data_IF_209347754731
#
_entry.id   IF_209347754731
#
_cell.length_a   1.000
_cell.length_b   1.000
_cell.length_c   1.000
_cell.angle_alpha   90.00
_cell.angle_beta   90.00
_cell.angle_gamma   90.00
#
_symmetry.space_group_name_H-M   'P 1'
#
loop_
_entity.id
_entity.type
_entity.pdbx_description
1 polymer ?
#
# COMPACT_ATOMS: atom_id res chain seq x y z
N UNK A 1 -21.93 -54.19 23.80
CA UNK A 1 -22.25 -54.24 22.50
C UNK A 1 -22.53 -52.51 22.03
N UNK A 2 -23.63 -51.77 22.62
CA UNK A 2 -24.13 -50.25 22.76
C UNK A 2 -22.59 -49.36 22.61
N UNK A 3 -21.72 -49.92 23.69
CA UNK A 3 -20.81 -48.84 23.90
C UNK A 3 -19.21 -49.18 22.66
N UNK A 4 -19.82 -50.13 21.65
CA UNK A 4 -18.62 -50.26 20.39
C UNK A 4 -19.28 -49.56 19.50
N UNK A 5 -20.74 -49.64 19.55
CA UNK A 5 -21.43 -48.48 18.22
C UNK A 5 -21.46 -47.20 18.41
N UNK A 6 -20.96 -46.71 19.64
CA UNK A 6 -21.06 -45.38 20.32
C UNK A 6 -19.85 -45.16 19.91
N UNK A 7 -19.23 -45.63 20.34
CA UNK A 7 -17.67 -45.13 19.55
C UNK A 7 -17.01 -45.35 18.10
N UNK A 8 -18.35 -46.25 17.57
CA UNK A 8 -17.66 -45.88 15.73
C UNK A 8 -18.50 -44.63 15.07
N UNK A 9 -19.83 -44.51 15.96
CA UNK A 9 -20.67 -43.33 15.85
C UNK A 9 -19.88 -42.18 15.94
N UNK A 10 -18.94 -41.79 17.25
CA UNK A 10 -18.68 -40.46 17.83
C UNK A 10 -17.05 -40.49 16.47
N UNK A 11 -16.51 -41.62 16.16
CA UNK A 11 -15.59 -41.34 15.42
C UNK A 11 -15.97 -41.00 13.89
N UNK A 12 -16.94 -41.53 13.84
CA UNK A 12 -17.61 -40.76 11.85
C UNK A 12 -17.81 -39.35 11.81
N UNK A 13 -18.86 -39.13 13.41
CA UNK A 13 -18.98 -37.78 13.57
C UNK A 13 -17.92 -36.59 13.74
N UNK A 14 -16.79 -37.19 14.52
CA UNK A 14 -15.08 -36.51 14.22
C UNK A 14 -14.67 -36.04 13.09
N UNK A 15 -14.81 -37.31 12.09
CA UNK A 15 -13.96 -37.32 10.82
C UNK A 15 -15.05 -36.62 10.02
N UNK A 16 -16.36 -36.32 9.93
CA UNK A 16 -17.37 -35.65 9.44
C UNK A 16 -17.37 -34.23 9.76
N UNK A 17 -17.09 -33.61 10.42
CA UNK A 17 -16.84 -32.88 11.02
C UNK A 17 -15.27 -32.21 10.30
N UNK A 18 -14.24 -32.71 10.61
CA UNK A 18 -12.96 -32.12 10.44
C UNK A 18 -12.62 -32.12 8.69
N UNK A 19 -13.53 -32.96 8.00
CA UNK A 19 -13.62 -32.80 6.33
C UNK A 19 -14.38 -31.37 6.32
N UNK A 20 -15.79 -31.06 7.12
CA UNK A 20 -16.40 -30.33 7.00
C UNK A 20 -15.63 -28.65 6.97
N UNK A 21 -14.78 -28.36 7.98
CA UNK A 21 -14.19 -27.65 8.76
C UNK A 21 -13.05 -27.29 7.25
N UNK A 22 -12.30 -28.86 6.83
CA UNK A 22 -11.60 -28.33 5.99
C UNK A 22 -11.95 -27.87 4.38
N UNK A 23 -13.16 -28.51 4.46
CA UNK A 23 -13.94 -27.84 3.18
C UNK A 23 -14.38 -26.50 3.33
N UNK A 24 -14.46 -26.12 4.94
CA UNK A 24 -15.03 -24.40 4.98
C UNK A 24 -14.30 -23.14 4.88
N UNK A 25 -12.79 -24.15 5.30
CA UNK A 25 -11.49 -23.27 5.43
C UNK A 25 -11.05 -23.28 3.72
N UNK A 26 -10.84 -24.28 3.13
CA UNK A 26 -10.46 -24.23 1.63
C UNK A 26 -11.29 -23.45 1.03
N UNK A 27 -13.04 -23.23 1.16
CA UNK A 27 -14.09 -22.22 0.51
C UNK A 27 -13.89 -20.72 1.04
N UNK A 28 -13.63 -20.55 2.44
CA UNK A 28 -13.10 -19.43 3.05
C UNK A 28 -11.95 -18.44 2.28
N UNK A 29 -10.56 -19.76 2.06
CA UNK A 29 -9.76 -19.49 1.21
C UNK A 29 -10.15 -18.75 -0.30
N UNK A 30 -10.70 -19.50 -0.68
CA UNK A 30 -10.90 -19.44 -2.55
C UNK A 30 -11.40 -18.13 -2.26
N UNK A 31 -12.79 -17.55 -1.58
CA UNK A 31 -13.47 -16.33 -1.68
C UNK A 31 -12.39 -15.69 -1.02
N UNK A 32 -11.45 -15.33 0.16
CA UNK A 32 -10.79 -14.17 0.03
C UNK A 32 -9.58 -14.17 -1.35
N UNK A 33 -9.21 -14.99 -1.64
CA UNK A 33 -8.50 -15.54 -3.20
C UNK A 33 -9.42 -14.05 -4.34
N UNK A 34 -10.33 -14.92 -4.37
CA UNK A 34 -11.45 -14.02 -5.65
C UNK A 34 -11.56 -13.02 -5.09
N UNK A 35 -11.95 -12.21 -3.67
CA UNK A 35 -12.13 -11.02 -3.35
C UNK A 35 -10.86 -10.32 -3.52
N UNK A 36 -9.96 -10.06 -3.44
CA UNK A 36 -8.44 -9.60 -3.71
C UNK A 36 -7.83 -9.81 -4.78
N UNK A 37 -8.71 -10.64 -5.56
CA UNK A 37 -8.46 -10.72 -7.32
C UNK A 37 -9.31 -9.45 -7.89
N UNK A 38 -10.25 -9.42 -7.75
CA UNK A 38 -11.62 -8.58 -7.57
C UNK A 38 -10.99 -7.15 -7.45
N UNK A 39 -10.84 -6.52 -6.09
CA UNK A 39 -10.02 -5.26 -5.83
C UNK A 39 -9.23 -4.65 -6.41
N UNK A 40 -7.95 -6.07 -6.77
CA UNK A 40 -7.12 -5.66 -7.54
C UNK A 40 -7.37 -5.41 -8.90
N UNK A 41 -7.95 -5.85 -9.44
CA UNK A 41 -8.34 -5.98 -11.05
C UNK A 41 -9.57 -4.82 -10.62
N UNK A 42 -10.35 -4.11 -10.20
CA UNK A 42 -11.06 -2.83 -9.84
C UNK A 42 -10.04 -1.63 -9.84
N UNK A 43 -9.23 -1.99 -8.60
CA UNK A 43 -8.05 -0.82 -8.47
C UNK A 43 -7.47 -0.27 -9.42
N UNK A 44 -6.80 -1.69 -10.53
CA UNK A 44 -6.41 -1.23 -11.60
C UNK A 44 -6.99 -0.82 -12.61
N UNK A 45 -8.03 -1.48 -12.96
CA UNK A 45 -9.35 -0.79 -14.01
C UNK A 45 -9.64 0.81 -13.54
N UNK A 46 -9.89 0.97 -12.41
CA UNK A 46 -10.34 2.50 -12.28
C UNK A 46 -9.14 3.43 -11.96
N UNK A 47 -7.52 3.08 -11.35
CA UNK A 47 -6.57 3.43 -11.69
C UNK A 47 -6.04 4.01 -13.30
N UNK A 48 -6.37 3.15 -14.44
CA UNK A 48 -5.64 3.14 -15.56
C UNK A 48 -6.65 4.32 -16.25
N UNK A 49 -8.09 3.86 -16.01
CA UNK A 49 -9.25 4.21 -17.21
C UNK A 49 -9.42 6.11 -16.88
N UNK A 50 -9.51 5.54 -15.10
CA UNK A 50 -9.71 7.26 -14.58
C UNK A 50 -8.45 8.22 -14.54
N UNK A 51 -7.20 7.48 -14.69
CA UNK A 51 -6.10 8.72 -15.49
C UNK A 51 -6.12 8.91 -16.82
N UNK A 52 -6.65 8.09 -17.59
CA UNK A 52 -6.46 8.12 -19.12
C UNK A 52 -7.29 9.38 -19.06
N UNK A 53 -9.12 8.98 -18.57
CA UNK A 53 -9.83 9.98 -18.96
C UNK A 53 -10.00 11.44 -18.00
N UNK A 54 -9.63 11.49 -16.71
CA UNK A 54 -9.16 12.76 -16.50
C UNK A 54 -7.89 13.45 -17.48
N UNK A 55 -6.55 12.53 -17.54
CA UNK A 55 -6.10 12.86 -18.83
C UNK A 55 -6.20 14.08 -20.48
N UNK A 56 -7.69 13.45 -20.28
CA UNK A 56 -8.42 13.84 -21.78
C UNK A 56 -9.30 14.66 -21.47
N UNK A 57 -10.00 14.58 -20.21
CA UNK A 57 -10.57 15.74 -19.58
C UNK A 57 -9.65 17.04 -19.32
N UNK A 58 -8.89 17.24 -18.99
CA UNK A 58 -7.81 18.32 -18.42
C UNK A 58 -7.32 18.84 -20.10
N UNK A 59 -7.20 18.13 -21.05
CA UNK A 59 -6.94 18.08 -22.45
C UNK A 59 -8.38 19.72 -22.91
N UNK A 60 -9.19 18.91 -22.75
CA UNK A 60 -10.73 19.63 -23.32
C UNK A 60 -10.89 20.92 -22.94
N UNK A 61 -11.18 20.65 -20.72
CA UNK A 61 -11.37 21.72 -20.14
C UNK A 61 -10.17 22.90 -20.09
N UNK A 62 -9.27 22.11 -20.62
CA UNK A 62 -7.87 23.07 -19.85
C UNK A 62 -8.24 24.82 -20.27
N UNK A 63 -8.82 25.34 -21.39
CA UNK A 63 -8.96 26.64 -21.37
C UNK A 63 -10.03 27.38 -20.90
N UNK A 64 -11.36 26.27 -20.41
CA UNK A 64 -12.20 26.84 -19.01
C UNK A 64 -11.17 27.07 -17.75
N UNK A 65 -10.77 25.74 -17.34
CA UNK A 65 -9.87 25.31 -15.80
C UNK A 65 -8.54 26.70 -16.01
N UNK A 66 -8.12 27.38 -17.53
CA UNK A 66 -6.54 28.10 -17.00
C UNK A 66 -7.77 29.79 -16.56
N UNK A 67 -9.00 30.08 -17.02
CA UNK A 67 -9.69 31.29 -16.48
C UNK A 67 -9.37 31.24 -15.29
N UNK A 68 -9.22 30.37 -14.26
CA UNK A 68 -9.37 30.22 -12.67
C UNK A 68 -7.79 30.41 -12.06
N UNK A 69 -7.26 30.34 -13.00
CA UNK A 69 -5.72 30.61 -12.51
C UNK A 69 -5.43 32.30 -12.11
N UNK A 70 -5.55 31.89 -10.67
CA UNK A 70 -5.19 33.45 -10.01
C UNK A 70 -3.15 33.93 -10.25
N UNK A 71 -3.05 34.94 -10.22
CA UNK A 71 -1.21 35.42 -10.17
C UNK A 71 -1.01 35.00 -9.03
N UNK A 72 0.51 34.66 -9.55
CA UNK A 72 1.52 33.73 -8.26
C UNK A 72 1.65 35.49 -7.15
N UNK A 73 1.49 36.96 -7.70
CA UNK A 73 1.44 37.94 -6.58
C UNK A 73 0.53 37.78 -5.95
N UNK A 74 -0.64 37.41 -6.38
CA UNK A 74 -1.87 37.73 -5.42
C UNK A 74 -1.96 36.23 -4.64
N UNK A 75 -1.24 35.37 -5.07
CA UNK A 75 -1.43 34.17 -3.89
C UNK A 75 -0.41 34.35 -2.90
N UNK A 76 0.68 34.57 -3.19
CA UNK A 76 1.41 35.39 -2.08
C UNK A 76 1.56 36.73 -1.23
N UNK A 77 0.87 37.66 -1.75
CA UNK A 77 0.49 39.31 -1.31
C UNK A 77 -1.47 38.91 -1.27
N UNK A 78 -2.13 38.92 0.24
CA UNK A 78 -1.06 39.49 1.00
C UNK A 78 -0.91 38.49 2.60
N UNK A 79 0.56 38.28 2.65
CA UNK A 79 1.20 37.62 3.34
C UNK A 79 1.08 38.09 4.92
N UNK A 80 0.13 37.03 5.25
CA UNK A 80 0.09 37.32 6.79
C UNK A 80 1.72 36.67 7.76
N UNK A 81 2.18 37.45 8.24
CA UNK A 81 3.28 37.12 9.08
C UNK A 81 3.65 36.03 9.51
N UNK A 82 2.22 35.35 10.04
CA UNK A 82 2.68 34.02 10.65
C UNK A 82 2.83 32.62 9.22
N UNK A 83 2.66 33.15 8.36
CA UNK A 83 3.01 32.28 6.73
C UNK A 83 4.39 32.40 6.56
N UNK A 84 4.82 33.91 6.84
CA UNK A 84 6.51 34.73 6.45
C UNK A 84 7.42 33.39 7.75
N UNK A 85 6.77 33.62 8.52
CA UNK A 85 7.53 32.75 9.95
C UNK A 85 7.86 31.18 10.11
N UNK A 86 6.49 30.45 9.23
CA UNK A 86 6.70 29.75 9.28
C UNK A 86 6.98 28.64 8.03
N UNK A 87 7.17 29.72 7.03
CA UNK A 87 7.58 28.78 5.88
C UNK A 87 9.71 28.46 5.86
N UNK A 88 10.26 28.85 6.51
CA UNK A 88 11.30 28.48 7.19
C UNK A 88 11.48 26.99 7.59
N UNK A 89 10.53 26.18 8.42
CA UNK A 89 10.49 25.60 9.08
C UNK A 89 10.07 24.52 8.35
N UNK A 90 8.80 24.81 7.37
CA UNK A 90 7.75 24.04 6.21
C UNK A 90 9.32 23.56 5.10
N UNK A 91 9.73 24.39 4.38
CA UNK A 91 10.63 24.39 3.19
C UNK A 91 11.90 23.44 4.29
N UNK A 92 12.42 23.81 5.25
CA UNK A 92 13.25 22.73 5.92
C UNK A 92 12.95 21.99 5.68
N UNK A 93 12.20 21.35 6.05
CA UNK A 93 11.81 20.19 6.43
C UNK A 93 12.22 18.95 5.14
N UNK A 94 13.04 19.85 3.97
CA UNK A 94 12.97 19.29 2.55
C UNK A 94 14.39 18.51 3.04
N UNK A 95 15.61 19.01 3.51
CA UNK A 95 17.13 18.25 3.82
C UNK A 95 16.55 17.50 4.96
N UNK A 96 16.00 17.03 6.11
CA UNK A 96 16.27 15.92 6.64
C UNK A 96 14.82 14.87 5.86
N UNK A 97 14.04 15.45 4.80
CA UNK A 97 13.46 14.39 4.07
C UNK A 97 14.51 13.58 2.80
N UNK A 98 15.42 14.48 2.45
CA UNK A 98 16.22 13.66 1.34
C UNK A 98 16.84 12.94 1.88
N UNK A 99 17.18 13.27 3.69
CA UNK A 99 18.38 12.40 3.77
C UNK A 99 17.54 11.22 4.46
N UNK A 100 16.95 11.29 4.65
CA UNK A 100 15.58 9.61 4.95
C UNK A 100 15.61 8.86 4.32
N UNK A 101 15.26 9.87 3.05
CA UNK A 101 14.93 9.24 1.44
C UNK A 101 16.36 8.45 0.92
N UNK A 102 17.54 8.90 1.04
CA UNK A 102 18.72 8.64 0.70
C UNK A 102 19.01 7.25 1.78
N UNK A 103 18.79 7.23 2.75
CA UNK A 103 19.13 6.03 3.79
C UNK A 103 18.33 4.91 3.74
N UNK A 104 16.47 5.35 3.78
CA UNK A 104 15.53 4.55 2.90
C UNK A 104 16.20 4.05 1.78
N UNK A 105 16.66 4.41 0.57
CA UNK A 105 17.01 3.60 -0.34
C UNK A 105 18.52 2.56 -0.40
N UNK A 106 19.18 2.87 0.44
CA UNK A 106 20.13 2.28 0.64
C UNK A 106 20.11 1.31 1.87
N UNK A 107 19.00 1.12 2.39
CA UNK A 107 18.21 0.07 3.38
C UNK A 107 17.42 -0.90 2.59
N UNK A 108 17.09 -0.13 1.84
CA UNK A 108 16.16 -1.28 0.63
C UNK A 108 16.59 -1.52 -0.19
N UNK A 109 17.72 -1.45 -1.30
CA UNK A 109 18.51 -1.44 -2.13
C UNK A 109 19.54 -2.76 -1.23
N UNK A 110 19.58 -2.87 -0.19
CA UNK A 110 20.95 -3.63 0.14
C UNK A 110 20.45 -4.63 0.90
N UNK A 111 19.35 -4.61 2.01
CA UNK A 111 19.09 -5.37 2.75
C UNK A 111 18.09 -5.85 2.45
N UNK A 112 17.07 -5.75 1.07
CA UNK A 112 16.07 -6.54 0.81
C UNK A 112 16.54 -7.68 -0.40
N UNK A 113 17.79 -6.92 -1.16
CA UNK A 113 18.43 -8.19 -1.87
C UNK A 113 18.87 -9.12 -0.88
N UNK A 114 19.91 -9.09 0.24
CA UNK A 114 20.19 -10.12 1.41
C UNK A 114 18.92 -10.54 1.67
N UNK A 115 18.07 -10.52 2.27
CA UNK A 115 16.99 -11.48 3.01
C UNK A 115 16.23 -11.65 2.04
N UNK A 116 16.28 -11.55 0.25
CA UNK A 116 15.07 -12.03 -0.53
C UNK A 116 13.88 -11.84 -0.25
N UNK A 117 13.91 -10.16 -0.06
CA UNK A 117 12.44 -9.49 0.14
C UNK A 117 11.93 -8.77 -1.24
N UNK A 118 10.98 -9.28 -1.54
CA UNK A 118 10.61 -8.49 -2.72
C UNK A 118 10.50 -6.64 -2.93
N UNK A 119 11.30 -6.20 -4.02
CA UNK A 119 11.17 -4.83 -3.87
C UNK A 119 10.37 -4.19 -4.16
N UNK A 120 10.09 -2.85 -3.57
CA UNK A 120 8.90 -1.77 -3.68
C UNK A 120 9.54 -1.14 -4.64
N UNK A 121 8.81 -1.20 -5.65
CA UNK A 121 8.63 0.25 -7.02
C UNK A 121 8.79 1.49 -6.65
N UNK A 122 9.10 2.41 -6.78
CA UNK A 122 8.82 3.60 -6.07
C UNK A 122 7.69 4.36 -7.47
N UNK A 123 7.51 3.76 -8.90
CA UNK A 123 6.59 4.64 -9.65
C UNK A 123 5.76 4.34 -9.62
N UNK A 124 4.89 3.22 -7.87
CA UNK A 124 3.71 3.27 -8.13
C UNK A 124 3.31 3.93 -6.41
N UNK A 125 4.65 4.82 -6.12
CA UNK A 125 4.07 5.50 -4.71
C UNK A 125 4.25 7.06 -5.06
N UNK A 126 5.23 6.80 -6.16
CA UNK A 126 5.99 8.70 -6.49
C UNK A 126 4.60 9.24 -7.59
N UNK A 127 3.52 9.74 -7.47
CA UNK A 127 2.39 10.18 -8.18
C UNK A 127 2.75 11.69 -8.24
N UNK A 128 2.63 12.29 -9.33
CA UNK A 128 2.89 14.10 -9.32
C UNK A 128 1.88 14.79 -10.06
N UNK A 129 0.65 14.44 -10.24
CA UNK A 129 -0.15 14.59 -11.45
C UNK A 129 -0.97 16.26 -10.95
N UNK A 130 -1.05 16.37 -9.87
CA UNK A 130 -1.12 17.56 -9.38
C UNK A 130 -0.97 18.78 -9.80
N UNK A 131 0.38 18.80 -10.18
CA UNK A 131 1.36 19.75 -11.48
C UNK A 131 1.34 20.08 -12.57
N UNK A 132 0.17 18.91 -13.08
CA UNK A 132 -0.61 19.42 -14.50
C UNK A 132 -1.81 20.03 -14.23
N UNK A 133 -2.31 21.09 -13.43
CA UNK A 133 -3.71 21.41 -13.14
C UNK A 133 -3.38 22.50 -13.70
N UNK A 134 -4.24 23.04 -14.91
CA UNK A 134 -4.04 24.23 -15.53
C UNK A 134 -4.33 25.79 -14.75
N UNK A 135 -5.19 25.15 -13.58
CA UNK A 135 -5.47 26.76 -13.00
C UNK A 135 -4.32 26.98 -11.86
N UNK A 136 -3.56 25.95 -11.74
CA UNK A 136 -2.55 26.55 -10.85
C UNK A 136 -1.23 27.16 -11.20
N UNK A 137 -0.72 28.29 -10.59
CA UNK A 137 0.05 29.39 -10.93
C UNK A 137 1.62 28.23 -10.83
N UNK A 138 2.52 28.60 -10.68
CA UNK A 138 4.19 28.35 -10.71
C UNK A 138 4.47 27.70 -9.61
N UNK A 139 4.15 28.94 -8.36
CA UNK A 139 4.36 28.58 -7.03
C UNK A 139 3.39 27.50 -6.42
N UNK A 140 1.91 27.63 -6.54
CA UNK A 140 1.59 26.35 -6.58
C UNK A 140 1.54 25.21 -6.73
N UNK A 141 2.23 25.16 -7.38
CA UNK A 141 2.89 23.58 -8.26
C UNK A 141 3.74 23.38 -7.51
N UNK A 142 4.42 24.33 -7.40
CA UNK A 142 6.03 24.09 -6.96
C UNK A 142 5.66 23.73 -4.76
N UNK A 143 4.62 23.77 -4.56
CA UNK A 143 4.07 23.49 -2.91
C UNK A 143 3.74 22.23 -3.52
N UNK A 144 2.95 21.82 -4.28
CA UNK A 144 1.88 20.63 -4.58
C UNK A 144 3.11 19.59 -5.01
N UNK A 145 4.28 19.81 -5.49
CA UNK A 145 5.24 18.89 -5.96
C UNK A 145 5.97 18.72 -4.43
N UNK A 146 6.28 19.48 -3.87
CA UNK A 146 6.78 19.80 -2.34
C UNK A 146 5.96 18.77 -1.79
N UNK A 147 4.32 18.92 -1.54
CA UNK A 147 3.69 18.20 -0.47
C UNK A 147 3.32 16.72 -0.87
N UNK A 148 3.61 16.88 -2.16
CA UNK A 148 3.16 15.26 -3.23
C UNK A 148 4.02 14.37 -3.11
N UNK A 149 5.63 15.12 -2.54
CA UNK A 149 7.02 14.11 -2.53
C UNK A 149 7.28 13.45 -1.04
N UNK A 150 6.70 14.51 0.02
CA UNK A 150 6.39 13.98 1.66
C UNK A 150 5.30 13.38 1.25
N UNK A 151 4.41 13.08 0.98
CA UNK A 151 3.20 12.02 0.83
C UNK A 151 3.73 10.81 0.67
N UNK A 152 4.16 11.21 -0.52
CA UNK A 152 4.71 9.67 -1.76
C UNK A 152 5.52 9.15 -0.95
N UNK A 153 6.60 9.95 -0.32
CA UNK A 153 7.81 9.67 0.54
C UNK A 153 7.63 8.65 1.61
N UNK A 154 6.46 9.22 2.72
CA UNK A 154 5.65 8.35 3.54
C UNK A 154 5.04 7.49 3.37
N UNK A 155 4.27 7.10 2.15
CA UNK A 155 4.00 6.18 1.61
C UNK A 155 4.84 5.12 1.55
N UNK A 156 5.49 5.30 0.46
CA UNK A 156 6.64 4.34 0.24
C UNK A 156 7.51 3.67 1.05
N UNK A 157 7.71 4.62 1.98
CA UNK A 157 8.50 4.34 3.21
C UNK A 157 7.54 3.26 4.19
N UNK A 158 6.30 3.47 4.32
CA UNK A 158 5.81 2.54 5.58
C UNK A 158 5.36 1.43 4.71
N UNK A 159 5.45 1.03 2.98
CA UNK A 159 5.43 0.01 2.30
C UNK A 159 6.80 -0.92 2.73
N UNK A 160 8.09 -0.40 2.52
CA UNK A 160 9.04 -0.80 2.64
C UNK A 160 8.82 -0.87 4.41
N UNK A 161 8.57 -0.48 5.25
CA UNK A 161 8.44 -0.71 6.96
C UNK A 161 7.78 -2.11 6.73
N UNK A 162 6.80 -2.16 6.43
CA UNK A 162 5.82 -3.29 6.07
C UNK A 162 6.22 -4.47 6.04
N UNK A 163 6.84 -5.09 5.06
CA UNK A 163 7.72 -5.71 4.15
C UNK A 163 8.60 -6.42 5.17
N UNK A 164 9.11 -5.21 5.80
CA UNK A 164 10.86 -5.42 6.59
C UNK A 164 10.00 -6.20 7.94
N UNK A 165 8.85 -5.19 8.78
CA UNK A 165 8.20 -6.12 9.30
C UNK A 165 7.37 -7.28 9.61
N UNK A 166 7.00 -8.05 8.19
CA UNK A 166 6.78 -9.06 8.08
C UNK A 166 7.38 -10.25 7.63
N UNK A 167 9.03 -9.81 7.44
CA UNK A 167 9.68 -10.15 7.45
C UNK A 167 10.45 -10.53 8.55
N UNK A 168 11.02 -9.77 9.91
CA UNK A 168 11.43 -9.68 11.15
C UNK A 168 10.43 -10.30 12.28
N UNK A 169 9.18 -9.60 12.35
CA UNK A 169 8.00 -9.60 13.16
C UNK A 169 6.95 -9.96 12.68
N UNK A 170 6.33 -10.55 12.28
CA UNK A 170 4.82 -10.40 11.39
C UNK A 170 3.74 -10.70 12.73
N UNK A 171 3.65 -10.24 13.69
CA UNK A 171 2.48 -9.98 14.81
C UNK A 171 1.99 -8.48 15.00
N UNK A 172 0.68 -8.90 15.17
CA UNK A 172 -0.22 -7.72 15.38
C UNK A 172 0.01 -7.16 16.51
N UNK A 173 -0.13 -5.48 16.42
CA UNK A 173 -0.22 -5.08 17.82
C UNK A 173 -1.31 -5.33 18.68
N UNK A 174 -1.10 -5.40 19.81
CA UNK A 174 -2.60 -5.58 21.12
C UNK A 174 -3.12 -4.57 20.91
N UNK A 175 -3.17 -3.57 20.71
CA UNK A 175 -4.04 -2.05 20.41
C UNK A 175 -4.41 -2.20 19.08
N UNK A 176 -5.53 -1.24 18.88
CA UNK A 176 -5.97 -1.15 17.48
C UNK A 176 -5.08 -0.21 16.52
N UNK A 177 -4.47 -0.32 15.47
CA UNK A 177 -3.87 0.39 14.76
C UNK A 177 -4.68 1.19 13.92
N UNK A 178 -4.76 2.24 13.27
CA UNK A 178 -5.43 3.35 12.52
C UNK A 178 -4.42 2.67 11.19
N UNK A 179 -5.61 3.09 9.98
CA UNK A 179 -4.42 2.68 9.06
C UNK A 179 -3.41 2.27 8.83
N UNK A 180 -3.41 0.35 9.55
CA UNK A 180 -2.06 -0.20 8.94
C UNK A 180 -2.00 -0.18 7.46
N UNK A 181 -0.47 -0.47 7.48
CA UNK A 181 0.44 -1.10 6.14
C UNK A 181 -0.01 -2.14 5.45
N UNK A 182 -0.23 -2.31 4.27
CA UNK A 182 -0.53 -3.44 3.64
C UNK A 182 -0.36 -4.83 3.95
N UNK A 183 0.84 -5.00 4.50
CA UNK A 183 1.44 -6.52 4.88
C UNK A 183 0.58 -7.06 6.19
N UNK A 184 0.05 -5.77 7.17
CA UNK A 184 -0.71 -5.92 8.23
C UNK A 184 -1.64 -7.08 8.26
N UNK A 185 -2.41 -7.33 7.46
CA UNK A 185 -3.70 -8.64 7.73
C UNK A 185 -3.15 -10.10 7.66
N UNK A 186 -1.76 -9.78 7.40
CA UNK A 186 -1.24 -11.44 7.33
C UNK A 186 -0.25 -11.81 8.38
N UNK A 187 -0.58 -10.50 9.57
CA UNK A 187 0.39 -10.84 10.56
C UNK A 187 -0.53 -11.46 11.42
N UNK A 188 -0.20 -12.27 12.06
CA UNK A 188 -0.37 -13.57 13.47
C UNK A 188 -0.93 -12.31 14.73
N UNK A 189 -1.84 -13.18 15.09
CA UNK A 189 -2.49 -11.89 16.60
C UNK A 189 -1.78 -11.81 17.47
N UNK A 190 -1.76 -10.94 18.45
CA UNK A 190 -0.36 -10.60 19.76
C UNK A 190 -0.09 -11.97 20.48
N UNK A 191 -1.67 -12.40 20.68
CA UNK A 191 -1.49 -13.75 22.08
C UNK A 191 -0.99 -14.92 21.01
N UNK A 192 -0.71 -15.26 20.06
CA UNK A 192 -0.97 -16.43 19.14
C UNK A 192 0.76 -17.06 18.97
N UNK A 193 0.95 -17.50 20.15
CA UNK A 193 2.48 -17.57 19.75
C UNK A 193 2.92 -19.43 19.16
N UNK A 194 2.23 -19.80 19.61
CA UNK A 194 1.56 -21.29 18.48
C UNK A 194 1.79 -21.25 17.40
N UNK A 195 1.02 -20.22 16.41
CA UNK A 195 0.86 -20.01 14.94
C UNK A 195 1.95 -19.24 14.61
N UNK A 196 2.73 -18.21 15.51
CA UNK A 196 3.99 -17.47 15.40
C UNK A 196 5.28 -18.35 14.66
N UNK A 197 4.99 -19.47 15.79
CA UNK A 197 6.52 -20.34 15.75
C UNK A 197 6.21 -21.79 14.54
N UNK A 198 5.13 -22.28 14.47
CA UNK A 198 4.71 -23.16 14.00
C UNK A 198 4.64 -22.64 12.09
N UNK A 199 4.36 -21.17 12.01
CA UNK A 199 4.31 -21.11 10.45
C UNK A 199 4.97 -19.80 10.14
N UNK A 200 6.27 -19.81 10.79
CA UNK A 200 7.15 -18.82 10.97
C UNK A 200 7.64 -18.60 9.82
N UNK A 201 8.18 -19.57 8.69
CA UNK A 201 8.54 -19.70 7.19
C UNK A 201 7.51 -19.37 6.49
N UNK A 202 6.57 -19.59 6.91
CA UNK A 202 4.96 -19.19 5.72
C UNK A 202 4.31 -17.69 5.95
N UNK A 203 4.94 -17.11 7.26
CA UNK A 203 4.68 -15.80 7.52
C UNK A 203 5.59 -15.18 6.10
N UNK A 204 6.63 -15.40 6.30
CA UNK A 204 7.61 -14.71 5.86
C UNK A 204 7.88 -15.02 3.79
N UNK A 205 6.97 -15.69 3.46
CA UNK A 205 6.95 -16.06 2.38
C UNK A 205 6.36 -14.52 1.66
N UNK A 206 6.98 -14.51 0.56
CA UNK A 206 6.54 -13.11 -0.14
C UNK A 206 5.95 -13.76 -1.41
N UNK A 207 5.49 -15.00 -1.99
CA UNK A 207 4.83 -15.29 -3.24
C UNK A 207 3.54 -14.61 -3.78
N UNK A 208 3.13 -13.90 -3.17
CA UNK A 208 1.79 -13.58 -2.82
C UNK A 208 1.90 -12.34 -3.52
N UNK A 209 3.20 -11.61 -3.18
CA UNK A 209 3.70 -9.77 -3.61
C UNK A 209 4.58 -10.86 -5.04
N UNK A 210 4.96 -11.75 -5.49
CA UNK A 210 5.77 -12.12 -6.43
C UNK A 210 4.68 -12.49 -7.74
N UNK A 211 3.57 -13.06 -7.10
CA UNK A 211 2.56 -13.40 -8.23
C UNK A 211 1.90 -12.07 -8.66
N UNK A 212 1.76 -11.17 -7.96
CA UNK A 212 0.86 -10.14 -8.32
C UNK A 212 2.03 -9.19 -9.06
N UNK A 213 3.09 -8.93 -9.19
CA UNK A 213 3.77 -8.23 -10.19
C UNK A 213 4.37 -9.14 -11.25
N UNK A 214 4.31 -10.29 -10.99
CA UNK A 214 4.19 -11.14 -12.47
C UNK A 214 3.40 -11.06 -13.07
N UNK A 215 2.25 -10.72 -12.30
CA UNK A 215 0.18 -10.44 -13.38
C UNK A 215 0.91 -9.23 -13.71
N UNK A 216 0.94 -7.95 -13.11
CA UNK A 216 1.36 -6.69 -13.40
C UNK A 216 1.95 -6.91 -15.01
N UNK A 217 2.80 -7.55 -14.72
CA UNK A 217 4.34 -7.51 -16.16
C UNK A 217 3.64 -7.87 -17.04
N UNK A 218 2.86 -9.36 -17.27
CA UNK A 218 2.32 -9.81 -18.11
C UNK A 218 1.28 -8.96 -19.01
N UNK A 219 0.48 -8.23 -18.13
CA UNK A 219 -0.86 -7.13 -19.16
C UNK A 219 0.12 -6.13 -19.33
N UNK A 220 1.21 -5.47 -18.56
CA UNK A 220 1.52 -4.56 -19.41
C UNK A 220 2.29 -4.69 -21.30
N UNK A 221 2.78 -6.18 -21.15
CA UNK A 221 3.08 -6.61 -22.19
C UNK A 221 1.77 -7.15 -23.50
N UNK A 222 0.67 -6.63 -23.15
CA UNK A 222 -0.30 -7.68 -23.76
C UNK A 222 -0.88 -6.14 -24.16
N UNK A 223 -0.62 -4.84 -24.47
CA UNK A 223 -1.36 -3.67 -24.46
C UNK A 223 -0.14 -3.09 -25.76
#
# INVERSE_FOLDING_TARGET
>A
MIDKIKKDLNKRLQKAQKSLRANKEVGIKKLEQLGDEVMEAFDRAINSDFRINILKELKTKRNQLRKWKISWVKTIFPIRLKYLLSAPFIYGMIIPGIIFHIGLEIYHQICFRIYGIPRVKPSDYFVYDRRLLPYLNWFEKLNCIYCSYFNNLLRYATEIAGRTERFWCPIKYASRVNKPHSQYDKFVDYLDAQTFREKWKKLRNFSDIEQCNSAKKKHLKSE
#
